data_IF_609567105261
#
_entry.id   IF_609567105261
#
_cell.length_a   1.000
_cell.length_b   1.000
_cell.length_c   1.000
_cell.angle_alpha   90.00
_cell.angle_beta   90.00
_cell.angle_gamma   90.00
#
_symmetry.space_group_name_H-M   'P 1'
#
loop_
_entity.id
_entity.type
_entity.pdbx_description
1 polymer ?
#
# COMPACT_ATOMS: atom_id res chain seq x y z
N UNK A 1 19.34 2.82 10.16
CA UNK A 1 19.35 1.04 10.36
C UNK A 1 20.40 0.88 11.66
N UNK A 2 22.07 0.99 11.22
CA UNK A 2 23.11 0.49 11.85
C UNK A 2 23.06 1.18 13.24
N UNK A 3 22.63 2.59 12.99
CA UNK A 3 22.86 3.40 14.99
C UNK A 3 21.65 2.51 15.50
N UNK A 4 20.11 2.26 15.70
CA UNK A 4 19.96 1.86 16.26
C UNK A 4 19.75 0.37 16.82
N UNK A 5 20.82 -0.55 16.22
CA UNK A 5 21.56 -1.59 16.54
C UNK A 5 22.08 -1.85 17.92
N UNK A 6 23.16 -0.55 17.85
CA UNK A 6 24.51 -0.64 18.76
C UNK A 6 23.37 0.31 20.23
N UNK A 7 22.66 0.78 19.58
CA UNK A 7 21.96 1.19 21.64
C UNK A 7 21.04 0.28 21.69
N UNK A 8 20.28 -0.71 21.46
CA UNK A 8 20.11 -2.14 21.40
C UNK A 8 20.86 -3.01 22.58
N UNK A 9 22.24 -3.26 21.63
CA UNK A 9 23.31 -4.17 22.61
C UNK A 9 23.95 -3.51 23.74
N UNK A 10 23.76 -2.30 24.02
CA UNK A 10 24.48 -1.60 24.93
C UNK A 10 23.63 -1.78 26.11
N UNK A 11 22.30 -2.22 25.97
CA UNK A 11 21.51 -2.19 27.46
C UNK A 11 21.39 -3.70 27.68
N UNK A 12 21.69 -4.35 27.49
CA UNK A 12 21.78 -5.99 27.86
C UNK A 12 22.65 -6.48 28.49
N UNK A 13 23.78 -5.48 29.05
CA UNK A 13 25.19 -6.02 29.54
C UNK A 13 24.70 -5.65 30.89
N UNK A 14 23.35 -5.28 31.68
CA UNK A 14 22.97 -5.20 32.79
C UNK A 14 22.74 -6.46 33.54
N UNK A 15 23.43 -6.97 34.19
CA UNK A 15 23.06 -8.12 34.80
C UNK A 15 22.18 -7.99 35.74
N UNK A 16 21.03 -8.02 35.84
CA UNK A 16 20.03 -8.77 37.18
C UNK A 16 19.22 -9.72 36.80
N UNK A 17 19.35 -11.12 36.69
CA UNK A 17 19.02 -12.38 36.70
C UNK A 17 18.20 -12.80 37.74
N UNK A 18 16.18 -11.86 37.46
CA UNK A 18 15.54 -12.83 38.23
C UNK A 18 15.48 -13.62 38.13
N UNK A 19 14.78 -14.56 39.38
CA UNK A 19 15.61 -16.25 39.04
C UNK A 19 13.31 -16.54 38.30
N UNK A 20 13.81 -17.00 37.37
CA UNK A 20 12.26 -17.41 36.83
C UNK A 20 11.62 -18.78 37.35
N UNK A 21 10.73 -18.70 37.60
CA UNK A 21 9.90 -19.53 38.34
C UNK A 21 9.32 -20.75 37.37
N UNK A 22 9.09 -21.91 37.71
CA UNK A 22 9.18 -23.26 37.12
C UNK A 22 7.66 -23.18 36.39
N UNK A 23 6.52 -22.09 36.80
CA UNK A 23 5.11 -21.75 35.78
C UNK A 23 5.62 -20.80 34.63
N UNK A 24 6.55 -20.15 34.25
CA UNK A 24 7.23 -18.95 33.52
C UNK A 24 8.20 -20.49 32.55
N UNK A 25 9.03 -21.28 33.07
CA UNK A 25 9.61 -21.82 32.12
C UNK A 25 9.02 -23.04 31.37
N UNK A 26 8.26 -23.03 32.18
CA UNK A 26 6.99 -24.26 31.42
C UNK A 26 6.24 -23.62 30.30
N UNK A 27 5.85 -22.44 30.24
CA UNK A 27 5.10 -21.65 29.57
C UNK A 27 6.24 -21.03 28.45
N UNK A 28 7.29 -21.49 28.05
CA UNK A 28 8.42 -20.71 27.51
C UNK A 28 8.38 -21.99 26.55
N UNK A 29 8.70 -23.47 27.34
CA UNK A 29 9.48 -24.50 26.75
C UNK A 29 7.63 -24.81 26.11
N UNK A 30 7.05 -24.53 26.51
CA UNK A 30 5.04 -24.82 25.64
C UNK A 30 5.28 -24.02 24.39
N UNK A 31 5.60 -22.96 24.40
CA UNK A 31 5.78 -21.75 23.38
C UNK A 31 6.79 -22.34 22.11
N UNK A 32 8.03 -22.57 22.48
CA UNK A 32 9.18 -23.39 21.87
C UNK A 32 8.88 -24.22 21.13
N UNK A 33 8.12 -25.47 22.04
CA UNK A 33 7.40 -26.60 21.23
C UNK A 33 6.51 -26.69 20.23
N UNK A 34 5.70 -25.31 20.05
CA UNK A 34 4.92 -25.18 19.25
C UNK A 34 5.47 -24.30 17.96
N UNK A 35 6.66 -23.45 18.39
CA UNK A 35 7.16 -22.77 17.17
C UNK A 35 7.79 -23.87 16.23
N UNK A 36 8.56 -24.58 16.97
CA UNK A 36 9.49 -26.06 16.31
C UNK A 36 7.94 -26.87 15.21
N UNK A 37 7.24 -26.75 15.75
CA UNK A 37 5.94 -27.70 15.08
C UNK A 37 5.48 -26.98 13.81
N UNK A 38 5.34 -25.60 14.03
CA UNK A 38 4.64 -24.58 13.00
C UNK A 38 6.12 -24.46 12.22
N UNK A 39 7.04 -24.52 12.19
CA UNK A 39 8.49 -24.24 11.42
C UNK A 39 8.45 -25.61 10.54
N UNK A 40 8.39 -26.75 11.28
CA UNK A 40 8.64 -28.20 10.42
C UNK A 40 7.11 -28.41 9.37
N UNK A 41 6.03 -27.03 9.54
CA UNK A 41 5.37 -26.93 8.59
C UNK A 41 5.61 -26.26 7.30
N UNK A 42 6.28 -25.63 7.32
CA UNK A 42 7.12 -24.11 6.46
C UNK A 42 8.30 -25.05 6.00
N UNK A 43 8.92 -25.87 6.64
CA UNK A 43 9.99 -27.15 5.76
C UNK A 43 9.53 -28.03 4.66
N UNK A 44 8.16 -28.75 4.88
CA UNK A 44 7.62 -29.52 3.71
C UNK A 44 7.24 -28.25 2.68
N UNK A 45 6.93 -26.94 3.07
CA UNK A 45 6.70 -26.45 1.93
C UNK A 45 7.84 -25.86 1.29
N UNK A 46 8.61 -25.52 2.04
CA UNK A 46 9.78 -25.39 1.25
C UNK A 46 10.57 -26.27 0.63
N UNK A 47 10.58 -27.44 1.07
CA UNK A 47 11.12 -29.01 0.36
C UNK A 47 10.49 -28.90 -0.99
N UNK A 48 9.00 -28.89 -1.28
CA UNK A 48 8.01 -28.84 -2.31
C UNK A 48 8.59 -27.76 -3.52
N UNK A 49 9.44 -27.09 -2.99
CA UNK A 49 9.94 -25.78 -4.03
C UNK A 49 11.65 -26.22 -4.65
N UNK A 50 12.27 -27.12 -4.38
CA UNK A 50 13.06 -28.14 -4.53
C UNK A 50 13.38 -28.30 -5.89
N UNK A 51 13.69 -27.56 -7.21
CA UNK A 51 13.51 -28.08 -8.51
C UNK A 51 13.60 -27.71 -9.01
N UNK A 52 11.76 -26.65 -9.34
CA UNK A 52 11.27 -25.67 -9.53
C UNK A 52 11.14 -24.46 -9.68
N UNK A 53 10.79 -23.40 -10.19
CA UNK A 53 10.68 -22.17 -9.90
C UNK A 53 9.44 -21.52 -8.80
N UNK A 54 10.56 -20.94 -8.44
CA UNK A 54 9.55 -20.63 -6.63
C UNK A 54 8.02 -20.05 -7.18
N UNK A 55 7.15 -21.00 -6.33
CA UNK A 55 5.64 -20.57 -6.55
C UNK A 55 5.41 -19.55 -5.43
N UNK A 56 4.85 -18.44 -5.89
CA UNK A 56 4.79 -17.22 -5.46
C UNK A 56 3.98 -17.44 -3.54
N UNK A 57 2.48 -18.71 -4.44
CA UNK A 57 1.74 -18.70 -3.22
C UNK A 57 2.32 -19.71 -1.86
N UNK A 58 2.96 -20.47 -2.59
CA UNK A 58 4.08 -21.12 -1.82
C UNK A 58 4.82 -20.25 -0.53
N UNK A 59 5.37 -19.67 -1.14
CA UNK A 59 6.65 -18.49 -0.51
C UNK A 59 5.76 -17.40 0.19
N UNK A 60 4.22 -17.08 0.16
CA UNK A 60 3.96 -16.12 1.05
C UNK A 60 3.61 -17.00 2.08
N UNK A 61 3.08 -18.52 1.69
CA UNK A 61 1.99 -19.51 2.54
C UNK A 61 3.13 -20.07 4.16
N UNK A 62 4.57 -19.71 3.43
CA UNK A 62 6.01 -20.07 4.06
C UNK A 62 6.30 -18.97 4.68
N UNK A 63 6.24 -17.72 4.57
CA UNK A 63 6.59 -16.29 4.96
C UNK A 63 5.57 -16.06 6.29
N UNK A 64 4.34 -16.24 5.82
CA UNK A 64 2.96 -16.36 7.07
C UNK A 64 3.14 -17.25 8.05
N UNK A 65 3.82 -18.20 7.59
CA UNK A 65 4.20 -19.40 8.59
C UNK A 65 5.23 -18.61 10.15
N UNK A 66 6.59 -18.41 8.77
CA UNK A 66 7.47 -18.18 9.81
C UNK A 66 7.10 -16.95 10.58
N UNK A 67 6.28 -15.67 10.27
CA UNK A 67 5.68 -14.75 11.33
C UNK A 67 5.27 -15.32 12.68
N UNK A 68 3.95 -16.40 12.21
CA UNK A 68 3.28 -17.16 13.08
C UNK A 68 4.39 -17.78 14.39
N UNK A 69 5.03 -18.38 13.89
CA UNK A 69 6.54 -19.04 14.71
C UNK A 69 7.01 -17.60 15.35
N UNK A 70 7.64 -16.15 15.04
CA UNK A 70 7.66 -15.46 15.47
C UNK A 70 6.89 -14.82 16.54
N UNK A 71 5.65 -14.54 16.25
CA UNK A 71 4.79 -14.14 16.84
C UNK A 71 4.49 -14.79 18.26
N UNK A 72 4.55 -16.17 17.85
CA UNK A 72 4.29 -17.08 19.13
C UNK A 72 5.20 -17.10 20.34
N UNK A 73 6.63 -16.57 19.65
CA UNK A 73 7.92 -16.74 20.29
C UNK A 73 7.68 -15.15 21.64
N UNK A 74 6.83 -14.13 20.86
CA UNK A 74 7.18 -12.79 21.39
C UNK A 74 6.53 -12.71 22.50
N UNK A 75 7.00 -12.32 23.80
CA UNK A 75 6.47 -12.43 24.88
C UNK A 75 6.84 -14.00 26.01
N UNK A 76 7.69 -14.25 24.99
CA UNK A 76 8.19 -15.37 25.94
C UNK A 76 10.19 -15.56 26.38
N UNK A 77 10.16 -14.76 25.35
CA UNK A 77 12.34 -14.53 25.39
C UNK A 77 12.92 -12.75 25.52
N UNK A 78 13.72 -12.63 26.31
CA UNK A 78 14.46 -11.04 26.13
C UNK A 78 14.70 -10.69 25.26
N UNK A 79 14.66 -11.72 23.93
CA UNK A 79 15.24 -11.08 22.19
C UNK A 79 13.53 -10.44 21.91
N UNK A 80 12.35 -10.32 22.05
CA UNK A 80 11.54 -9.83 21.83
C UNK A 80 11.54 -8.83 20.57
N UNK A 81 12.69 -7.99 20.76
CA UNK A 81 13.23 -6.67 19.39
C UNK A 81 13.86 -7.21 18.19
N UNK A 82 14.05 -8.88 18.33
CA UNK A 82 14.69 -9.11 17.57
C UNK A 82 13.77 -9.99 16.76
N UNK A 83 12.96 -11.02 17.37
CA UNK A 83 11.56 -11.43 16.93
C UNK A 83 11.06 -10.21 16.27
N UNK A 84 10.16 -9.58 16.34
CA UNK A 84 9.66 -8.36 15.82
C UNK A 84 9.98 -7.89 14.94
N UNK A 85 11.22 -7.46 14.65
CA UNK A 85 11.90 -6.87 13.88
C UNK A 85 12.26 -8.50 12.42
N UNK A 86 12.16 -9.63 12.70
CA UNK A 86 11.85 -10.37 12.23
C UNK A 86 11.04 -11.15 11.52
N UNK A 87 10.00 -10.60 12.34
CA UNK A 87 8.25 -10.84 12.01
C UNK A 87 7.98 -9.70 10.62
N UNK A 88 8.67 -8.94 10.95
CA UNK A 88 8.23 -7.60 10.27
C UNK A 88 9.15 -7.49 8.84
N UNK A 89 10.19 -8.21 8.98
CA UNK A 89 10.52 -8.37 7.72
C UNK A 89 10.16 -9.70 6.43
N UNK A 90 9.63 -10.71 7.30
CA UNK A 90 8.94 -11.67 6.92
C UNK A 90 7.31 -11.13 6.59
N UNK A 91 6.89 -10.29 7.19
CA UNK A 91 5.22 -9.86 6.22
C UNK A 91 6.09 -9.29 5.24
N UNK A 92 7.20 -8.34 5.14
CA UNK A 92 7.31 -7.43 4.16
C UNK A 92 7.84 -8.27 3.03
N UNK A 93 7.98 -9.45 2.44
CA UNK A 93 8.13 -10.27 1.66
C UNK A 93 6.92 -11.13 1.29
N UNK A 94 6.34 -11.08 2.07
CA UNK A 94 5.00 -12.15 2.34
C UNK A 94 3.97 -10.84 0.84
N UNK A 95 4.04 -9.60 1.12
CA UNK A 95 3.40 -8.56 0.63
C UNK A 95 3.91 -8.48 -0.72
N UNK A 96 5.63 -8.26 -0.65
CA UNK A 96 5.62 -8.44 -2.44
C UNK A 96 5.25 -8.97 -3.10
N UNK A 97 5.62 -10.94 -2.10
CA UNK A 97 5.00 -11.96 -3.36
C UNK A 97 2.90 -11.38 -3.18
N UNK A 98 2.21 -11.51 -2.67
CA UNK A 98 1.22 -10.97 -2.70
C UNK A 98 0.98 -9.79 -4.18
N UNK A 99 1.83 -8.94 -4.07
CA UNK A 99 1.80 -8.16 -4.80
C UNK A 99 2.21 -8.44 -6.44
N UNK A 100 2.98 -9.30 -6.46
CA UNK A 100 3.67 -9.72 -7.50
C UNK A 100 2.74 -11.06 -8.27
N UNK A 101 1.80 -11.37 -7.26
CA UNK A 101 0.86 -12.48 -7.84
C UNK A 101 -0.55 -11.87 -7.88
N UNK A 102 -0.83 -10.51 -7.68
CA UNK A 102 -2.25 -9.89 -7.56
C UNK A 102 -1.90 -9.31 -9.08
N UNK A 103 -0.86 -9.32 -9.71
CA UNK A 103 -0.53 -8.56 -11.07
C UNK A 103 -1.22 -9.53 -12.28
N UNK A 104 -0.89 -11.31 -11.82
CA UNK A 104 -1.38 -12.34 -12.58
C UNK A 104 -2.89 -12.21 -12.63
N UNK A 105 -3.47 -12.45 -11.31
CA UNK A 105 -4.96 -11.99 -11.06
C UNK A 105 -5.81 -10.90 -11.44
N UNK A 106 -7.10 -10.98 -12.68
CA UNK A 106 -7.41 -9.86 -13.32
C UNK A 106 -8.91 -9.30 -12.03
N UNK A 107 -9.02 -8.39 -12.35
CA UNK A 107 -10.08 -7.79 -10.90
C UNK A 107 -9.44 -7.09 -9.87
N UNK A 108 -9.86 -7.54 -8.60
CA UNK A 108 -9.86 -6.48 -7.68
C UNK A 108 -8.15 -6.97 -7.10
N UNK A 109 -7.35 -8.10 -7.38
CA UNK A 109 -6.30 -7.89 -6.73
C UNK A 109 -5.43 -7.98 -7.40
N UNK A 110 -5.65 -7.25 -8.60
CA UNK A 110 -4.27 -5.98 -9.72
C UNK A 110 -4.70 -5.01 -9.19
N UNK A 111 -6.16 -4.39 -8.70
CA UNK A 111 -6.14 -3.08 -8.29
C UNK A 111 -5.35 -3.18 -6.95
N UNK A 112 -5.50 -4.08 -5.97
CA UNK A 112 -4.93 -3.75 -4.74
C UNK A 112 -3.19 -3.87 -5.11
N UNK A 113 -2.49 -4.57 -5.88
CA UNK A 113 -1.57 -4.54 -6.08
C UNK A 113 -0.65 -3.42 -6.92
N UNK A 114 -1.73 -2.59 -7.43
CA UNK A 114 -1.19 -1.18 -7.98
C UNK A 114 -1.40 -0.07 -7.29
N UNK A 115 -2.50 -0.27 -6.24
CA UNK A 115 -2.96 0.67 -4.86
C UNK A 115 -1.32 0.32 -4.15
N UNK A 116 -1.02 -1.04 -3.60
CA UNK A 116 0.42 -0.91 -2.97
C UNK A 116 1.78 -0.79 -3.47
N UNK A 117 1.44 -0.48 -4.77
CA UNK A 117 2.81 -0.15 -5.54
C UNK A 117 3.09 1.28 -5.34
N UNK A 118 1.97 2.21 -5.02
CA UNK A 118 2.10 3.42 -5.14
C UNK A 118 2.20 3.72 -3.69
N UNK A 119 1.49 3.25 -2.75
CA UNK A 119 1.97 3.38 -1.47
C UNK A 119 3.56 3.61 -0.91
N UNK A 120 4.02 1.77 -1.70
CA UNK A 120 5.36 1.76 -1.39
C UNK A 120 6.29 2.43 -2.33
N UNK A 121 6.12 3.24 -3.16
CA UNK A 121 6.91 4.20 -3.82
C UNK A 121 6.40 5.63 -2.91
N UNK A 122 5.27 6.00 -2.43
CA UNK A 122 5.57 7.44 -1.91
C UNK A 122 6.40 6.89 -0.45
N UNK A 123 5.74 5.75 0.42
CA UNK A 123 6.76 5.31 1.73
C UNK A 123 8.47 5.26 1.69
N UNK A 124 8.52 4.79 0.27
CA UNK A 124 10.27 4.81 0.42
C UNK A 124 10.81 5.98 0.00
N UNK A 125 10.14 7.17 -0.61
CA UNK A 125 10.80 8.83 -1.38
C UNK A 125 10.82 9.10 0.38
N UNK A 126 9.98 8.66 1.53
CA UNK A 126 10.49 9.41 2.71
C UNK A 126 9.32 10.76 2.56
N UNK A 127 8.67 11.09 1.73
CA UNK A 127 7.86 12.30 1.42
C UNK A 127 6.51 12.21 2.34
N UNK A 128 6.67 13.58 2.88
CA UNK A 128 5.66 13.46 3.94
C UNK A 128 4.87 15.61 3.65
N UNK A 129 5.09 15.27 2.20
CA UNK A 129 4.54 16.41 1.82
C UNK A 129 3.07 16.51 1.85
N UNK A 130 2.28 17.84 1.59
CA UNK A 130 0.90 18.05 1.25
C UNK A 130 0.40 17.21 0.08
N UNK A 131 0.54 16.83 -0.88
CA UNK A 131 0.29 16.54 -1.71
C UNK A 131 0.75 14.83 -1.57
N UNK A 132 1.54 14.38 -0.95
CA UNK A 132 1.98 12.61 -0.70
C UNK A 132 0.59 12.48 0.65
N UNK A 133 0.41 13.60 1.77
CA UNK A 133 -0.54 13.10 2.60
C UNK A 133 -2.08 12.45 1.56
N UNK A 134 -2.24 13.89 0.33
CA UNK A 134 -3.63 13.55 -0.05
C UNK A 134 -3.59 12.13 -0.70
N UNK A 135 -2.37 12.36 -1.14
CA UNK A 135 -2.66 10.75 -2.06
C UNK A 135 -2.44 9.79 -1.69
N UNK A 136 -1.66 9.51 -0.18
CA UNK A 136 -1.87 8.37 0.39
C UNK A 136 -3.33 8.28 1.08
N UNK A 137 -4.40 9.56 1.16
CA UNK A 137 -5.64 9.66 1.98
C UNK A 137 -6.53 9.03 1.05
N UNK A 138 -5.71 9.28 -1.00
CA UNK A 138 -7.03 8.24 -1.81
C UNK A 138 -6.68 7.55 -1.83
N UNK A 139 -5.94 6.79 -1.80
CA UNK A 139 -4.96 5.18 -1.97
C UNK A 139 -5.90 4.40 -0.60
N UNK A 140 -6.07 5.16 0.68
CA UNK A 140 -6.32 3.97 1.87
C UNK A 140 -8.21 4.64 1.64
N UNK A 141 -9.04 5.31 0.60
CA UNK A 141 -10.25 5.32 0.42
C UNK A 141 -10.54 4.31 -0.44
N UNK A 142 -10.03 4.52 -1.48
CA UNK A 142 -10.06 3.45 -2.73
C UNK A 142 -9.78 1.91 -2.34
N UNK A 143 -8.70 1.59 -1.27
CA UNK A 143 -9.23 0.10 -0.87
C UNK A 143 -10.21 -0.08 -0.12
N UNK A 144 -10.30 0.92 0.74
CA UNK A 144 -11.74 0.72 1.76
C UNK A 144 -12.55 0.45 1.14
N UNK A 145 -13.29 1.18 -0.20
CA UNK A 145 -14.22 0.95 -0.81
C UNK A 145 -14.51 0.02 -2.02
N UNK A 146 -13.10 -0.36 -2.46
CA UNK A 146 -13.37 -1.74 -3.02
C UNK A 146 -13.48 -2.77 -2.51
N UNK A 147 -13.31 -2.78 -1.28
CA UNK A 147 -13.45 -4.33 -0.17
C UNK A 147 -14.60 -3.59 0.60
N UNK A 148 -15.63 -2.87 0.02
CA UNK A 148 -16.81 -2.74 0.74
C UNK A 148 -16.71 -2.80 2.39
N UNK A 149 -15.79 -2.36 3.40
CA UNK A 149 -15.50 -2.21 4.28
C UNK A 149 -16.62 -1.59 5.47
N UNK A 150 -17.06 -0.86 4.48
CA UNK A 150 -18.11 0.21 5.25
C UNK A 150 -19.35 -0.47 5.06
N UNK A 151 -19.74 -1.14 3.89
CA UNK A 151 -20.80 -1.82 3.73
C UNK A 151 -21.74 -2.11 5.12
N UNK A 152 -23.03 -1.46 5.08
CA UNK A 152 -23.62 -2.43 6.39
C UNK A 152 -23.49 -1.42 7.60
N UNK A 153 -22.42 -0.63 7.63
CA UNK A 153 -22.33 -0.14 9.09
C UNK A 153 -23.28 1.16 9.39
N UNK A 154 -22.93 1.91 10.65
CA UNK A 154 -23.76 2.52 11.05
C UNK A 154 -23.36 4.21 10.01
N UNK A 155 -23.54 5.39 9.39
CA UNK A 155 -22.95 6.53 9.12
C UNK A 155 -22.63 6.16 7.37
N UNK A 156 -21.91 5.46 7.41
CA UNK A 156 -21.55 4.73 5.67
C UNK A 156 -22.12 5.20 4.96
N UNK A 157 -23.49 5.21 4.66
CA UNK A 157 -23.39 6.37 3.23
C UNK A 157 -23.54 7.73 3.20
N UNK A 158 -22.62 8.35 4.25
CA UNK A 158 -23.00 9.52 4.27
C UNK A 158 -21.41 9.57 4.47
N UNK A 159 -20.32 9.23 4.49
CA UNK A 159 -19.16 9.00 4.89
C UNK A 159 -18.54 8.37 3.28
N UNK A 160 -19.64 7.32 2.35
CA UNK A 160 -19.25 7.34 0.93
C UNK A 160 -19.74 8.36 0.50
N UNK A 161 -20.32 9.22 0.48
CA UNK A 161 -20.83 10.16 -0.17
C UNK A 161 -19.43 11.04 -0.32
N UNK A 162 -19.11 11.49 0.70
CA UNK A 162 -17.46 12.23 0.97
C UNK A 162 -16.84 11.81 0.61
N UNK A 163 -16.16 10.33 0.66
CA UNK A 163 -15.12 9.48 0.06
C UNK A 163 -15.01 9.77 -1.50
N UNK A 164 -15.94 9.55 -1.99
CA UNK A 164 -16.74 9.85 -3.45
C UNK A 164 -15.65 10.75 -4.00
N UNK A 165 -16.11 12.06 -3.09
CA UNK A 165 -15.64 13.43 -4.00
C UNK A 165 -14.13 13.62 -3.37
N UNK A 166 -13.21 13.00 -2.29
CA UNK A 166 -12.10 13.25 -2.22
C UNK A 166 -11.20 12.35 -3.52
N UNK A 167 -11.77 11.69 -4.37
CA UNK A 167 -11.32 10.56 -5.29
C UNK A 167 -11.50 11.40 -6.00
N UNK A 168 -12.64 12.77 -6.23
CA UNK A 168 -12.70 13.53 -7.98
C UNK A 168 -11.84 14.40 -7.72
N UNK A 169 -11.58 14.81 -6.66
CA UNK A 169 -10.76 16.21 -6.64
C UNK A 169 -9.56 17.07 -5.48
N UNK A 170 -8.90 15.95 -5.06
CA UNK A 170 -8.27 16.01 -4.30
C UNK A 170 -7.11 15.08 -4.52
N UNK A 171 -5.50 15.13 -4.27
CA UNK A 171 -4.32 14.43 -4.42
C UNK A 171 -3.47 15.43 -5.70
N UNK A 172 -2.94 14.64 -5.78
CA UNK A 172 -1.74 15.19 -6.54
C UNK A 172 -2.38 15.74 -8.02
N UNK A 173 -2.63 17.50 -8.27
CA UNK A 173 -2.66 17.55 -10.12
C UNK A 173 -4.17 17.87 -9.56
N UNK A 174 -5.28 17.36 -9.01
CA UNK A 174 -6.68 17.25 -8.65
C UNK A 174 -7.57 18.50 -8.19
N UNK A 175 -6.85 19.44 -7.52
CA UNK A 175 -7.85 20.16 -7.22
C UNK A 175 -8.60 21.19 -7.80
N UNK A 176 -10.39 20.64 -7.19
CA UNK A 176 -11.62 21.16 -8.11
C UNK A 176 -12.54 21.17 -7.29
N UNK A 177 -12.73 22.55 -7.27
CA UNK A 177 -14.00 23.03 -6.53
C UNK A 177 -15.43 22.49 -7.25
N UNK A 178 -16.15 21.63 -6.65
CA UNK A 178 -17.60 21.04 -7.74
C UNK A 178 -18.07 20.56 -6.08
N UNK A 179 -19.50 21.17 -6.12
CA UNK A 179 -20.66 20.45 -5.59
C UNK A 179 -20.63 20.86 -4.06
N UNK A 180 -19.83 22.50 -4.27
CA UNK A 180 -19.43 22.83 -2.82
C UNK A 180 -18.34 22.41 -1.87
N UNK A 181 -17.91 21.46 -2.68
CA UNK A 181 -16.78 21.21 -1.62
C UNK A 181 -15.82 22.11 -2.41
N UNK A 182 -14.63 22.42 -1.21
CA UNK A 182 -14.04 23.69 -1.10
C UNK A 182 -12.77 23.15 0.12
N UNK A 183 -11.54 23.06 -0.36
CA UNK A 183 -10.36 23.22 1.10
C UNK A 183 -11.29 23.21 2.30
N UNK A 184 -11.72 24.09 2.85
CA UNK A 184 -12.23 23.71 4.00
C UNK A 184 -13.37 22.88 3.99
N UNK A 185 -14.30 22.28 3.19
CA UNK A 185 -15.24 21.52 3.47
C UNK A 185 -14.13 19.53 3.33
N UNK A 186 -13.22 19.77 2.50
CA UNK A 186 -12.51 18.72 2.52
C UNK A 186 -11.96 18.56 3.86
N UNK A 187 -11.26 19.67 4.78
CA UNK A 187 -10.27 19.72 5.50
C UNK A 187 -11.85 19.52 7.04
N UNK A 188 -12.41 19.46 6.87
CA UNK A 188 -13.54 19.01 8.10
C UNK A 188 -13.87 17.81 7.87
N UNK A 189 -13.81 16.79 6.59
CA UNK A 189 -14.66 15.73 6.42
C UNK A 189 -13.34 14.49 6.92
N UNK A 190 -11.73 15.12 7.03
CA UNK A 190 -10.75 14.66 6.97
C UNK A 190 -11.09 13.40 8.32
N UNK A 191 -11.21 14.04 9.24
CA UNK A 191 -11.47 13.45 10.78
C UNK A 191 -12.72 11.96 10.46
N UNK A 192 -13.52 12.33 10.19
CA UNK A 192 -14.91 11.76 10.19
C UNK A 192 -14.34 10.69 8.98
N UNK A 193 -13.94 10.28 8.18
CA UNK A 193 -13.82 9.58 6.93
C UNK A 193 -12.54 8.97 7.82
N UNK A 194 -11.51 9.42 8.07
CA UNK A 194 -10.03 8.71 8.68
C UNK A 194 -10.55 7.57 9.87
N UNK A 195 -11.30 8.26 11.04
CA UNK A 195 -11.63 7.76 12.12
C UNK A 195 -12.21 6.66 11.75
N UNK A 196 -13.30 6.49 10.60
CA UNK A 196 -14.25 5.62 9.97
C UNK A 196 -13.54 4.46 9.43
N UNK A 197 -12.84 4.83 8.92
CA UNK A 197 -11.96 3.94 7.97
C UNK A 197 -11.09 3.11 9.03
N UNK A 198 -10.38 3.58 9.39
CA UNK A 198 -9.33 2.96 10.83
C UNK A 198 -10.15 2.00 11.66
N UNK A 199 -10.82 2.34 11.70
CA UNK A 199 -11.96 1.71 12.93
C UNK A 199 -12.83 0.72 12.02
N UNK A 200 -13.13 0.66 10.82
CA UNK A 200 -14.06 -0.93 10.03
C UNK A 200 -13.14 -1.51 8.93
N UNK A 201 -11.82 -1.33 8.93
CA UNK A 201 -10.92 -1.71 7.61
C UNK A 201 -10.01 -2.71 8.73
N UNK A 202 -9.83 -3.91 8.47
CA UNK A 202 -9.30 -5.05 8.73
C UNK A 202 -7.69 -4.37 9.21
N UNK A 203 -6.76 -5.15 10.44
CA UNK A 203 -5.95 -4.43 10.61
C UNK A 203 -4.05 -4.67 9.48
N UNK A 204 -4.94 -5.87 9.01
CA UNK A 204 -3.93 -6.24 7.80
C UNK A 204 -4.62 -5.96 6.47
N UNK A 205 -5.40 -4.90 5.88
CA UNK A 205 -5.70 -4.63 4.92
C UNK A 205 -4.65 -3.27 4.56
N UNK A 206 -4.18 -3.02 3.46
CA UNK A 206 -3.69 -1.62 2.65
C UNK A 206 -4.33 -0.28 3.46
N UNK A 207 -5.44 -0.28 3.31
CA UNK A 207 -6.22 1.01 4.06
C UNK A 207 -5.89 1.02 5.71
N UNK A 208 -6.09 0.09 6.29
CA UNK A 208 -4.93 0.14 7.82
C UNK A 208 -3.81 0.22 7.94
N UNK A 209 -3.01 -0.06 6.87
CA UNK A 209 -1.32 0.16 6.80
C UNK A 209 -1.31 1.68 6.46
N UNK A 210 -1.93 2.42 5.58
CA UNK A 210 -1.39 3.70 4.62
C UNK A 210 -2.24 4.21 6.06
N UNK A 211 -3.19 4.29 6.90
CA UNK A 211 -4.21 4.95 7.55
C UNK A 211 -2.58 5.21 9.00
N UNK A 212 -2.32 3.71 9.43
CA UNK A 212 -1.08 3.55 10.41
C UNK A 212 -0.22 4.82 9.56
N UNK A 213 0.53 4.55 8.65
CA UNK A 213 1.57 5.21 8.55
C UNK A 213 1.36 6.84 8.50
N UNK A 214 0.48 6.95 8.39
CA UNK A 214 -0.14 8.67 7.97
C UNK A 214 -0.11 9.09 9.30
N UNK A 215 -0.62 8.26 10.63
CA UNK A 215 -0.15 8.65 11.96
C UNK A 215 1.34 8.73 12.54
N UNK A 216 1.66 7.41 12.13
CA UNK A 216 3.08 7.52 12.55
C UNK A 216 3.91 8.07 12.12
N UNK A 217 4.10 8.50 10.30
CA UNK A 217 5.50 9.22 10.06
C UNK A 217 4.73 10.45 9.12
N UNK A 218 3.92 10.56 8.86
CA UNK A 218 3.24 12.39 8.67
C UNK A 218 2.54 12.87 9.05
N UNK A 219 2.54 12.94 10.40
CA UNK A 219 1.93 13.76 11.15
C UNK A 219 0.15 13.67 11.56
N UNK A 220 -0.12 12.90 10.75
CA UNK A 220 -1.92 11.72 11.01
C UNK A 220 -2.83 13.05 9.89
N UNK A 221 -4.07 12.69 10.36
CA UNK A 221 -4.81 13.55 10.15
C UNK A 221 -4.92 15.13 9.93
N UNK A 222 -4.17 15.65 11.08
CA UNK A 222 -4.77 16.81 11.66
C UNK A 222 -3.56 17.32 10.52
N UNK A 223 -2.26 17.08 10.27
CA UNK A 223 -1.47 17.62 8.85
C UNK A 223 -2.55 17.47 7.32
N UNK A 224 -3.20 16.31 7.10
CA UNK A 224 -4.14 16.63 6.19
C UNK A 224 -5.12 17.35 5.63
N UNK A 225 -5.45 17.63 7.24
CA UNK A 225 -6.66 18.40 7.68
C UNK A 225 -5.78 20.29 7.36
N UNK A 226 -4.82 20.52 7.98
CA UNK A 226 -4.06 21.97 7.71
C UNK A 226 -3.71 21.63 6.05
N UNK A 227 -3.42 20.91 5.26
CA UNK A 227 -3.24 20.81 4.05
C UNK A 227 -4.08 21.50 3.15
N UNK A 228 -5.33 20.85 3.33
CA UNK A 228 -6.76 20.71 2.64
C UNK A 228 -7.07 22.46 3.04
N UNK A 229 -6.98 22.85 4.23
CA UNK A 229 -7.44 24.23 4.71
C UNK A 229 -6.56 25.75 4.01
N UNK A 230 -5.06 25.17 3.71
CA UNK A 230 -4.08 26.30 4.01
C UNK A 230 -3.80 26.63 2.89
N UNK A 231 -3.53 25.17 1.49
CA UNK A 231 -2.56 24.82 0.79
C UNK A 231 -3.73 24.54 -0.22
N UNK A 232 -5.30 24.41 -0.81
CA UNK A 232 -6.25 23.68 -1.42
C UNK A 232 -5.77 24.28 -2.64
N UNK A 233 -5.41 25.67 -2.67
CA UNK A 233 -5.68 26.67 -3.77
C UNK A 233 -3.86 27.11 -4.36
N UNK A 234 -3.30 26.60 -3.79
CA UNK A 234 -1.70 26.62 -3.87
C UNK A 234 -1.31 26.82 -5.43
N UNK A 235 -0.93 27.81 -6.13
CA UNK A 235 -0.59 27.60 -7.43
C UNK A 235 0.81 26.21 -7.98
N UNK A 236 0.36 25.37 -8.72
CA UNK A 236 0.71 24.49 -9.61
C UNK A 236 0.77 22.97 -8.36
N UNK A 237 -0.91 23.20 -8.10
CA UNK A 237 -1.86 22.00 -8.24
C UNK A 237 -2.70 21.40 -8.76
N UNK A 238 -2.81 21.83 -10.24
CA UNK A 238 -3.90 21.75 -10.93
C UNK A 238 -3.14 21.00 -12.70
N UNK A 239 -3.03 19.95 -12.49
CA UNK A 239 -2.55 19.20 -13.87
C UNK A 239 -3.01 19.63 -15.10
N UNK A 240 -4.35 20.42 -15.15
CA UNK A 240 -4.97 21.30 -16.84
C UNK A 240 -4.06 22.47 -16.79
N UNK A 241 -2.92 22.94 -16.07
CA UNK A 241 -2.30 23.83 -16.20
C UNK A 241 -1.30 23.98 -16.87
N UNK A 242 -0.73 25.01 -18.00
CA UNK A 242 0.23 25.25 -18.88
C UNK A 242 1.45 25.20 -17.70
N UNK A 243 2.55 24.33 -18.34
CA UNK A 243 3.64 24.09 -17.24
C UNK A 243 3.86 22.81 -16.12
N UNK A 244 2.57 22.28 -15.57
CA UNK A 244 2.24 21.83 -15.10
C UNK A 244 3.65 20.62 -14.50
N UNK A 245 4.22 20.08 -14.04
CA UNK A 245 5.37 19.70 -13.63
C UNK A 245 5.14 18.79 -12.42
N UNK A 246 4.04 18.50 -11.67
CA UNK A 246 3.86 17.82 -10.47
C UNK A 246 3.32 16.32 -10.72
N UNK A 247 3.18 15.50 -9.84
CA UNK A 247 2.72 14.04 -9.82
C UNK A 247 1.43 13.88 -10.39
N UNK A 248 0.88 12.54 -10.56
CA UNK A 248 -0.84 12.67 -10.86
C UNK A 248 -1.37 11.81 -9.21
N UNK A 249 -2.23 12.61 -9.07
CA UNK A 249 -2.85 11.42 -8.05
C UNK A 249 -3.42 9.71 -8.28
N UNK A 250 -3.37 9.15 -6.98
CA UNK A 250 -3.66 7.73 -7.05
C UNK A 250 -4.72 7.75 -8.33
N UNK A 251 -5.92 8.67 -7.90
CA UNK A 251 -6.68 8.49 -9.14
C UNK A 251 -6.92 8.52 -10.48
N UNK A 252 -6.16 9.00 -10.62
CA UNK A 252 -5.53 9.66 -12.34
C UNK A 252 -4.55 8.36 -12.68
N UNK A 253 -3.89 8.38 -11.54
CA UNK A 253 -3.05 6.62 -12.40
C UNK A 253 -3.66 5.84 -12.52
N UNK A 254 -4.43 5.41 -11.46
CA UNK A 254 -5.50 4.46 -11.93
C UNK A 254 -6.21 4.61 -13.45
N UNK A 255 -6.90 5.54 -13.75
CA UNK A 255 -7.64 5.93 -15.15
C UNK A 255 -7.13 5.91 -15.77
N UNK A 256 -5.56 6.34 -15.81
CA UNK A 256 -4.49 6.48 -17.35
C UNK A 256 -4.00 5.12 -17.51
N UNK A 257 -4.15 4.22 -16.50
CA UNK A 257 -3.45 3.31 -17.07
C UNK A 257 -4.62 1.96 -17.29
N UNK A 258 -5.64 2.09 -16.50
CA UNK A 258 -6.94 1.69 -17.33
C UNK A 258 -6.92 2.01 -18.65
N UNK A 259 -6.98 2.96 -19.20
CA UNK A 259 -7.62 3.56 -20.18
C UNK A 259 -6.09 2.53 -21.40
N UNK A 260 -5.16 2.97 -21.01
CA UNK A 260 -4.11 2.77 -21.67
C UNK A 260 -4.15 1.03 -21.82
N UNK A 261 -4.18 -0.18 -21.06
CA UNK A 261 -4.33 -1.57 -20.90
C UNK A 261 -5.34 -1.98 -21.72
N UNK A 262 -6.76 -0.64 -21.99
CA UNK A 262 -8.09 -1.53 -22.36
C UNK A 262 -7.44 -1.22 -24.34
N UNK A 263 -6.56 -0.27 -24.54
CA UNK A 263 -5.89 -0.35 -25.80
C UNK A 263 -4.81 -1.09 -25.90
N UNK A 264 -3.94 -1.20 -25.14
CA UNK A 264 -2.52 -2.30 -25.29
C UNK A 264 -2.63 -2.71 -24.15
N UNK A 265 -3.44 -4.08 -24.06
CA UNK A 265 -3.49 -4.84 -22.78
C UNK A 265 -2.29 -5.70 -22.38
N UNK A 266 -1.23 -5.59 -23.40
CA UNK A 266 0.09 -6.58 -23.45
C UNK A 266 1.14 -5.64 -22.84
N UNK A 267 1.33 -5.27 -21.85
CA UNK A 267 2.66 -4.77 -21.26
C UNK A 267 3.58 -5.24 -20.35
N UNK A 268 5.01 -4.51 -20.06
CA UNK A 268 6.09 -5.75 -19.64
C UNK A 268 5.42 -4.48 -18.07
N UNK A 269 6.10 -5.42 -16.84
CA UNK A 269 5.70 -4.90 -15.22
C UNK A 269 6.71 -3.18 -15.27
N UNK A 270 7.56 -3.19 -15.92
CA UNK A 270 8.60 -1.51 -15.91
C UNK A 270 7.77 -0.53 -16.41
N UNK A 271 6.46 -0.99 -17.45
CA UNK A 271 5.57 0.32 -18.39
C UNK A 271 4.16 0.48 -16.83
N UNK A 272 3.91 -0.85 -16.19
CA UNK A 272 3.01 -0.47 -15.17
C UNK A 272 3.60 0.55 -13.78
N UNK A 273 4.91 -0.02 -13.46
CA UNK A 273 5.46 0.59 -12.48
C UNK A 273 5.56 2.29 -12.68
N UNK A 274 6.17 2.29 -13.79
CA UNK A 274 5.96 3.66 -14.76
C UNK A 274 4.69 4.48 -14.48
N UNK A 275 3.52 3.89 -15.08
CA UNK A 275 2.06 4.86 -14.65
C UNK A 275 1.80 4.88 -13.36
N UNK A 276 2.18 4.14 -12.38
CA UNK A 276 2.06 4.03 -11.50
C UNK A 276 2.90 5.44 -10.15
N UNK A 277 4.03 5.55 -10.85
CA UNK A 277 5.57 6.19 -10.10
C UNK A 277 6.00 7.11 -10.80
N UNK A 278 5.83 7.62 -12.20
CA UNK A 278 6.91 8.43 -12.94
C UNK A 278 5.72 9.77 -12.76
N UNK A 279 6.57 10.34 -12.83
CA UNK A 279 6.30 11.99 -12.81
C UNK A 279 5.23 12.03 -14.32
N UNK A 280 4.39 13.20 -14.17
CA UNK A 280 3.59 13.55 -15.35
C UNK A 280 4.21 13.79 -16.39
N UNK A 281 5.34 14.56 -16.78
CA UNK A 281 6.10 14.31 -18.08
C UNK A 281 6.82 12.63 -18.93
N UNK A 282 7.07 11.92 -17.92
CA UNK A 282 7.48 11.00 -18.21
C UNK A 282 6.25 10.06 -18.97
N UNK A 283 4.85 10.39 -17.90
CA UNK A 283 3.82 9.68 -18.83
C UNK A 283 3.59 10.13 -19.92
N UNK A 284 3.50 11.58 -19.90
CA UNK A 284 3.10 12.48 -21.63
C UNK A 284 4.52 12.42 -22.39
N UNK A 285 5.34 12.09 -22.36
CA UNK A 285 6.17 11.44 -23.03
C UNK A 285 6.11 9.96 -23.78
N UNK A 286 5.58 9.18 -22.67
CA UNK A 286 5.44 7.73 -23.58
C UNK A 286 4.11 7.49 -23.69
N UNK A 287 2.69 8.49 -23.24
CA UNK A 287 1.67 8.23 -24.27
C UNK A 287 1.74 8.80 -25.51
N UNK A 288 2.62 10.03 -25.56
CA UNK A 288 2.80 10.50 -27.07
C UNK A 288 3.44 9.32 -27.87
N UNK A 289 4.23 9.14 -27.79
CA UNK A 289 5.39 8.10 -28.09
C UNK A 289 4.77 6.37 -28.64
N UNK A 290 3.54 6.33 -27.72
CA UNK A 290 3.22 5.06 -28.09
C UNK A 290 1.94 5.01 -27.81
N UNK A 291 1.30 6.03 -28.28
CA UNK A 291 -0.45 6.50 -29.26
C UNK A 291 -0.37 7.11 -30.26
N UNK A 292 -0.81 6.72 -31.73
CA UNK A 292 -0.30 6.57 -33.06
C UNK A 292 -1.58 7.32 -33.30
N UNK A 293 -2.72 6.67 -32.82
CA UNK A 293 -3.66 7.15 -33.56
C UNK A 293 -5.14 6.94 -32.67
N UNK A 294 -5.57 7.86 -32.25
CA UNK A 294 -5.49 9.07 -31.92
C UNK A 294 -3.86 9.56 -31.22
N UNK A 295 -3.12 10.68 -31.44
CA UNK A 295 -2.06 11.37 -31.46
C UNK A 295 -2.11 12.05 -30.02
N UNK A 296 -2.09 11.87 -28.76
CA UNK A 296 -1.97 12.68 -27.37
C UNK A 296 -0.77 13.56 -27.30
N UNK A 297 -1.01 14.71 -26.75
CA UNK A 297 -0.26 15.24 -26.39
C UNK A 297 0.57 14.90 -24.85
N UNK A 298 -0.44 14.40 -24.46
CA UNK A 298 -0.29 14.90 -22.92
C UNK A 298 -1.16 13.23 -22.15
N UNK A 299 -0.33 12.95 -21.32
CA UNK A 299 -1.24 11.68 -20.28
C UNK A 299 -3.05 12.09 -19.95
N UNK A 300 -3.03 13.34 -19.82
CA UNK A 300 -4.29 14.05 -19.50
C UNK A 300 -5.43 14.22 -20.08
N UNK A 301 -4.54 14.77 -21.48
CA UNK A 301 -5.59 13.89 -22.86
C UNK A 301 -6.30 13.04 -23.42
N UNK A 302 -5.28 11.98 -23.07
CA UNK A 302 -5.34 10.69 -23.22
C UNK A 302 -6.57 10.12 -22.48
N UNK A 303 -6.55 10.43 -21.28
CA UNK A 303 -7.78 10.45 -19.92
C UNK A 303 -8.97 10.87 -20.33
N UNK A 304 -9.00 11.69 -21.02
CA UNK A 304 -10.33 12.53 -21.25
C UNK A 304 -10.98 12.07 -22.57
N UNK A 305 -9.85 11.50 -23.50
CA UNK A 305 -10.55 10.68 -24.78
C UNK A 305 -11.09 9.13 -24.20
N UNK A 306 -10.43 8.39 -23.64
CA UNK A 306 -10.71 7.02 -23.16
C UNK A 306 -11.36 6.99 -21.90
N UNK A 307 -11.48 7.72 -21.26
CA UNK A 307 -12.71 7.67 -19.74
C UNK A 307 -13.18 9.27 -19.64
N UNK A 308 -13.00 10.28 -20.34
CA UNK A 308 -13.79 11.31 -20.30
C UNK A 308 -15.29 11.61 -20.29
N UNK A 309 -15.69 12.36 -19.97
CA UNK A 309 -17.01 12.88 -20.43
C UNK A 309 -18.15 12.05 -21.30
N UNK A 310 -18.91 11.22 -20.97
CA UNK A 310 -20.01 10.57 -21.82
C UNK A 310 -21.64 10.62 -21.09
N UNK A 311 -22.50 11.76 -21.86
CA UNK A 311 -23.35 11.87 -21.08
C UNK A 311 -23.55 12.60 -19.92
N UNK A 312 -23.78 11.67 -18.46
CA UNK A 312 -23.22 11.65 -17.11
C UNK A 312 -22.35 11.51 -16.37
N UNK A 313 -21.63 10.79 -17.01
CA UNK A 313 -20.21 10.61 -16.46
C UNK A 313 -18.63 10.84 -17.02
N UNK A 314 -17.61 10.89 -16.52
CA UNK A 314 -16.63 10.59 -16.95
C UNK A 314 -15.60 12.18 -17.00
N UNK A 315 -14.38 11.85 -16.70
CA UNK A 315 -13.24 12.74 -16.58
C UNK A 315 -13.29 13.96 -17.69
N UNK A 316 -13.08 15.46 -17.26
CA UNK A 316 -13.28 16.21 -18.34
C UNK A 316 -12.30 17.85 -17.71
N UNK A 317 -12.01 18.58 -18.28
CA UNK A 317 -11.16 19.70 -18.08
C UNK A 317 -12.46 20.92 -17.76
N UNK A 318 -12.17 21.44 -16.74
CA UNK A 318 -13.14 22.77 -16.52
C UNK A 318 -12.59 23.94 -15.99
N UNK A 319 -13.17 24.50 -16.51
CA UNK A 319 -12.60 26.31 -16.07
C UNK A 319 -12.86 26.96 -14.62
N UNK A 320 -12.11 27.15 -13.63
CA UNK A 320 -12.77 27.21 -12.41
C UNK A 320 -12.05 29.02 -12.17
N UNK A 321 -12.68 29.71 -11.37
CA UNK A 321 -12.16 30.82 -10.68
C UNK A 321 -12.05 30.83 -9.43
N UNK A 322 -10.77 31.44 -8.60
CA UNK A 322 -10.07 30.96 -6.84
C UNK A 322 -11.60 32.29 -6.52
N UNK A 323 -11.05 32.56 -5.36
CA UNK A 323 -11.25 33.47 -4.46
C UNK A 323 -10.89 34.53 -4.81
N UNK A 324 -10.28 35.35 -5.29
CA UNK A 324 -9.01 36.42 -5.90
C UNK A 324 -9.56 36.44 -7.50
N UNK A 325 -10.55 36.13 -7.59
CA UNK A 325 -10.87 35.84 -9.02
C UNK A 325 -9.48 35.53 -10.60
N UNK A 326 -9.15 35.01 -10.06
CA UNK A 326 -7.87 34.09 -10.98
C UNK A 326 -8.47 32.97 -11.44
N UNK A 327 -8.40 32.69 -12.93
CA UNK A 327 -8.49 31.46 -13.59
C UNK A 327 -7.99 30.42 -13.81
N UNK A 328 -8.31 29.57 -12.91
CA UNK A 328 -7.65 27.85 -13.08
C UNK A 328 -8.46 26.91 -14.28
N UNK A 329 -7.73 26.11 -14.76
CA UNK A 329 -7.91 24.85 -15.73
C UNK A 329 -7.85 23.72 -14.69
N UNK A 330 -8.80 23.18 -14.10
CA UNK A 330 -8.93 21.86 -13.13
C UNK A 330 -9.80 20.62 -14.12
N UNK A 331 -9.27 19.36 -13.56
CA UNK A 331 -9.80 18.44 -13.99
C UNK A 331 -10.71 18.11 -12.68
N UNK A 332 -11.83 17.52 -13.45
CA UNK A 332 -12.96 17.61 -12.88
C UNK A 332 -13.84 16.30 -13.18
N UNK A 333 -14.41 15.44 -12.80
CA UNK A 333 -15.11 14.13 -13.16
C UNK A 333 -16.91 14.94 -13.28
N UNK A 334 -17.65 14.58 -14.17
CA UNK A 334 -19.13 14.20 -14.49
C UNK A 334 -19.82 13.60 -14.08
N UNK A 335 -19.98 14.12 -12.81
CA UNK A 335 -20.73 12.93 -11.98
C UNK A 335 -21.31 13.15 -10.76
N UNK A 336 -21.45 12.01 -9.81
CA UNK A 336 -21.53 12.56 -8.36
C UNK A 336 -21.05 11.44 -7.23
N UNK A 337 -19.42 11.31 -7.31
CA UNK A 337 -18.89 11.23 -6.66
C UNK A 337 -18.07 9.32 -8.01
N UNK A 338 -17.08 8.91 -7.58
CA UNK A 338 -16.00 7.77 -8.32
C UNK A 338 -16.59 7.36 -6.85
N UNK A 339 -17.06 5.67 -7.03
CA UNK A 339 -17.77 4.74 -6.07
C UNK A 339 -16.81 3.61 -6.29
N UNK A 340 -17.47 2.56 -5.76
CA UNK A 340 -16.99 1.18 -5.76
C UNK A 340 -17.25 1.02 -7.33
N UNK A 341 -18.60 1.19 -7.60
CA UNK A 341 -18.98 0.63 -9.21
C UNK A 341 -17.80 1.35 -9.79
N UNK A 342 -16.96 2.50 -10.03
CA UNK A 342 -15.97 2.98 -11.05
C UNK A 342 -14.79 2.00 -10.77
N UNK A 343 -14.68 1.46 -9.97
CA UNK A 343 -13.71 0.33 -9.97
C UNK A 343 -13.59 -0.76 -10.01
N UNK A 344 -15.07 -0.97 -9.85
CA UNK A 344 -15.61 -2.45 -10.22
C UNK A 344 -14.94 -2.38 -11.69
N UNK A 345 -15.42 -1.61 -12.66
CA UNK A 345 -15.61 -0.78 -14.21
C UNK A 345 -13.86 -1.23 -14.36
N UNK A 346 -13.44 -0.60 -13.90
CA UNK A 346 -11.96 -0.16 -14.22
C UNK A 346 -11.10 -1.62 -13.82
N UNK A 347 -11.15 -2.68 -13.13
CA UNK A 347 -10.43 -3.20 -12.56
C UNK A 347 -11.28 -4.82 -13.13
N UNK A 348 -12.00 -4.97 -13.53
CA UNK A 348 -12.85 -5.97 -14.42
C UNK A 348 -12.35 -5.99 -15.43
N UNK A 349 -12.04 -4.81 -16.13
CA UNK A 349 -11.01 -4.79 -17.90
C UNK A 349 -9.84 -4.94 -17.80
N UNK A 350 -9.28 -5.12 -16.81
CA UNK A 350 -7.78 -5.37 -16.52
C UNK A 350 -7.26 -6.54 -17.28
N UNK A 351 -6.22 -6.76 -18.22
CA UNK A 351 -6.03 -7.85 -18.49
C UNK A 351 -5.42 -8.91 -18.15
N UNK A 352 -5.76 -10.16 -18.12
CA UNK A 352 -4.62 -10.86 -17.39
C UNK A 352 -3.30 -11.12 -18.07
N UNK A 353 -2.27 -11.01 -17.23
CA UNK A 353 -0.29 -11.17 -17.62
C UNK A 353 -0.32 -12.13 -16.83
N UNK A 354 1.26 -12.79 -17.92
CA UNK A 354 2.06 -13.62 -17.65
C UNK A 354 2.65 -13.05 -16.78
N UNK A 355 3.32 -13.79 -15.54
CA UNK A 355 4.95 -13.63 -14.81
C UNK A 355 5.94 -13.27 -16.46
N UNK A 356 6.54 -12.23 -15.94
CA UNK A 356 7.50 -11.72 -16.40
C UNK A 356 9.20 -12.63 -15.86
N UNK A 357 9.92 -12.66 -17.18
CA UNK A 357 11.49 -13.49 -16.60
C UNK A 357 11.67 -12.68 -15.62
N UNK A 358 11.54 -10.97 -15.04
CA UNK A 358 12.03 -10.19 -14.27
C UNK A 358 11.16 -10.68 -12.96
N UNK A 359 10.06 -11.13 -13.19
CA UNK A 359 8.69 -11.16 -11.75
C UNK A 359 9.26 -12.74 -11.28
N UNK A 360 9.75 -13.30 -12.14
CA UNK A 360 10.63 -14.55 -11.96
C UNK A 360 11.71 -14.35 -11.34
N UNK A 361 12.31 -14.09 -12.07
CA UNK A 361 13.86 -12.96 -10.29
C UNK A 361 13.31 -12.86 -9.22
N UNK A 362 12.80 -12.10 -9.54
CA UNK A 362 12.02 -11.07 -8.41
C UNK A 362 11.52 -12.62 -7.19
N UNK A 363 10.14 -12.70 -7.47
CA UNK A 363 10.31 -14.41 -6.77
C UNK A 363 11.13 -15.14 -5.97
N UNK A 364 12.37 -15.11 -6.80
CA UNK A 364 13.26 -16.14 -6.48
C UNK A 364 14.04 -15.44 -5.91
N UNK A 365 14.77 -14.18 -5.84
CA UNK A 365 15.64 -13.64 -4.81
C UNK A 365 14.63 -13.29 -3.29
N UNK A 366 13.33 -13.49 -3.58
CA UNK A 366 12.81 -13.38 -2.23
C UNK A 366 12.53 -14.82 -1.77
N UNK A 367 12.21 -15.61 -2.74
CA UNK A 367 12.16 -16.88 -2.34
C UNK A 367 13.47 -17.64 -1.42
N UNK A 368 14.73 -16.77 -1.71
CA UNK A 368 15.73 -17.09 -1.33
C UNK A 368 16.33 -16.43 -0.07
N UNK A 369 15.83 -15.41 0.17
CA UNK A 369 15.37 -14.28 1.41
C UNK A 369 14.69 -14.93 2.72
N UNK A 370 13.36 -15.69 1.73
CA UNK A 370 12.43 -16.39 2.80
C UNK A 370 13.01 -18.11 3.21
N UNK A 371 14.10 -18.23 2.69
CA UNK A 371 14.71 -19.71 3.06
C UNK A 371 15.67 -19.33 3.82
N UNK A 372 16.35 -18.11 3.83
CA UNK A 372 17.37 -17.50 4.73
C UNK A 372 17.07 -17.28 6.22
N UNK A 373 15.45 -16.74 6.16
CA UNK A 373 14.38 -16.60 7.15
C UNK A 373 14.24 -17.65 8.01
N UNK A 374 13.86 -18.85 7.30
CA UNK A 374 13.92 -20.37 7.89
C UNK A 374 15.17 -20.77 8.72
N UNK A 375 16.55 -20.76 8.13
CA UNK A 375 17.35 -21.10 8.81
C UNK A 375 17.87 -20.29 10.02
N UNK A 376 17.74 -19.53 10.12
CA UNK A 376 17.61 -18.36 11.22
C UNK A 376 17.10 -18.19 12.31
N UNK A 377 15.63 -18.47 11.57
CA UNK A 377 14.72 -18.80 13.01
C UNK A 377 15.20 -20.14 13.42
N UNK A 378 15.41 -21.35 12.83
CA UNK A 378 15.79 -22.66 13.37
C UNK A 378 16.97 -22.77 13.88
N UNK A 379 18.46 -21.74 13.93
CA UNK A 379 18.94 -21.49 14.65
C UNK A 379 18.62 -20.89 15.66
N UNK A 380 17.97 -19.62 16.10
CA UNK A 380 17.20 -18.83 17.21
C UNK A 380 16.90 -19.91 18.02
N UNK A 381 15.58 -20.71 17.44
CA UNK A 381 14.92 -21.56 18.30
C UNK A 381 15.65 -22.78 18.90
N UNK A 382 16.91 -23.16 18.23
CA UNK A 382 17.86 -24.07 19.17
C UNK A 382 18.44 -23.48 20.38
N UNK A 383 18.81 -22.28 19.95
CA UNK A 383 19.79 -21.38 21.19
C UNK A 383 18.35 -21.32 22.04
N UNK A 384 17.37 -20.89 22.07
CA UNK A 384 16.06 -20.85 23.03
C UNK A 384 15.82 -22.06 24.06
N UNK A 385 15.88 -22.76 23.04
CA UNK A 385 15.91 -24.16 23.96
C UNK A 385 16.90 -25.13 24.52
N UNK A 386 18.45 -24.67 24.07
CA UNK A 386 19.39 -25.32 24.78
C UNK A 386 20.06 -24.14 26.15
N UNK A 387 19.09 -22.51 26.19
CA UNK A 387 19.19 -21.90 27.23
C UNK A 387 17.58 -22.52 28.29
N UNK A 388 16.90 -22.82 27.53
CA UNK A 388 15.64 -23.46 28.46
C UNK A 388 16.55 -24.80 29.61
N UNK A 389 17.29 -25.31 28.29
CA UNK A 389 17.73 -26.77 29.11
C UNK A 389 18.73 -26.26 30.09
N UNK A 390 19.76 -25.02 29.56
CA UNK A 390 20.52 -24.87 31.03
C UNK A 390 19.70 -24.60 31.95
N UNK A 391 18.84 -23.65 32.16
CA UNK A 391 18.24 -23.17 33.54
C UNK A 391 17.62 -24.32 33.91
N UNK A 392 16.96 -25.61 33.32
CA UNK A 392 15.86 -26.26 33.68
C UNK A 392 17.16 -26.88 34.33
N UNK A 393 18.02 -27.44 34.23
CA UNK A 393 19.36 -28.24 34.69
C UNK A 393 19.98 -27.71 35.70
N UNK A 394 19.79 -26.42 36.29
CA UNK A 394 20.24 -25.60 37.23
C UNK A 394 19.20 -24.97 38.34
N UNK A 395 17.91 -25.05 38.09
CA UNK A 395 16.93 -25.54 39.05
C UNK A 395 17.13 -27.02 39.56
#
# INVERSE_FOLDING_TARGET
MINNINELIARDVSSDYEPIDSQTLKKEIDATNKAELELKKADKAIATLQGQPADAEVLAMVANHQKQVVMTMSGANPEDAIAMALAQGIEAYAKQLEIIKGWTIPGLPMFESAMAVMFEGIKSSGETSGYALEDLFQLAIMDFMSHGYGEGKQGYASIEEQMRHFLESTGSGSHGYHEGWDGAKFARACDDIFDFMMANSPPNSLCHEILTYMNEECGGVSELEKQYRNHFNDPGGFVCETGYSGGLSPMLRMALMAGYLAIEPKVEQSVIDMFLTAPVSELDTYINEHTSNPHYDSAIEFVFDNDGETGSNGWREVDQYDPNGDSHQVIDWNGVGLGAEYFENMYNNFPERELTDKDIEKINNIGDQVKMLQQTLKYWLSICRDEQMAIARNI
#
